data_IF_275356776503
#
_entry.id   IF_275356776503
#
_cell.length_a   1.000
_cell.length_b   1.000
_cell.length_c   1.000
_cell.angle_alpha   90.00
_cell.angle_beta   90.00
_cell.angle_gamma   90.00
#
_symmetry.space_group_name_H-M   'P 1'
#
loop_
_entity.id
_entity.type
_entity.pdbx_description
1 polymer ?
#
# COMPACT_ATOMS: atom_id res chain seq x y z
N UNK A 1 1.09 19.61 -39.86
CA UNK A 1 1.81 20.20 -39.51
C UNK A 1 1.82 19.49 -37.83
N UNK A 2 3.01 18.49 -37.88
CA UNK A 2 3.34 17.95 -36.78
C UNK A 2 3.35 18.84 -35.14
N UNK A 3 2.00 18.07 -34.55
CA UNK A 3 1.84 19.01 -33.47
C UNK A 3 3.30 19.49 -32.64
N UNK A 4 3.33 20.15 -31.71
CA UNK A 4 4.82 20.53 -30.60
C UNK A 4 4.40 19.02 -29.97
N UNK A 5 6.16 18.55 -29.69
CA UNK A 5 6.32 17.21 -28.96
C UNK A 5 6.21 17.82 -27.16
N UNK A 6 5.27 17.48 -26.42
CA UNK A 6 5.70 17.53 -24.92
C UNK A 6 6.50 17.33 -24.34
N UNK A 7 6.78 18.38 -23.49
CA UNK A 7 8.09 17.78 -22.65
C UNK A 7 7.64 17.01 -21.48
N UNK A 8 9.23 16.41 -21.19
CA UNK A 8 8.79 15.54 -19.90
C UNK A 8 8.14 15.61 -18.80
N UNK A 9 8.23 17.08 -18.64
CA UNK A 9 7.60 18.14 -17.48
C UNK A 9 6.43 18.02 -17.84
N UNK A 10 5.45 18.34 -18.81
CA UNK A 10 4.09 18.63 -19.31
C UNK A 10 3.92 17.46 -19.29
N UNK A 11 4.30 16.46 -19.96
CA UNK A 11 3.35 15.03 -20.05
C UNK A 11 3.45 14.41 -18.37
N UNK A 12 4.19 14.62 -17.49
CA UNK A 12 4.51 14.51 -16.15
C UNK A 12 2.90 15.08 -15.13
N UNK A 13 3.26 16.22 -15.23
CA UNK A 13 1.89 17.53 -15.26
C UNK A 13 0.42 16.55 -15.40
N UNK A 14 0.48 15.89 -16.91
CA UNK A 14 -0.54 15.38 -17.23
C UNK A 14 -1.26 13.99 -16.71
N UNK A 15 -0.11 13.72 -16.02
CA UNK A 15 0.02 11.98 -15.73
C UNK A 15 -0.73 12.13 -13.91
N UNK A 16 0.12 13.44 -13.01
CA UNK A 16 -0.29 13.42 -12.24
C UNK A 16 -1.57 14.21 -11.41
N UNK A 17 -2.43 14.52 -12.65
CA UNK A 17 -3.42 15.28 -12.26
C UNK A 17 -4.50 14.21 -12.52
N UNK A 18 -4.35 13.17 -13.01
CA UNK A 18 -5.46 12.11 -12.98
C UNK A 18 -5.25 11.42 -11.96
N UNK A 19 -3.78 11.01 -11.43
CA UNK A 19 -3.60 10.58 -10.01
C UNK A 19 -2.45 10.63 -9.82
N UNK A 20 -2.02 10.15 -8.20
CA UNK A 20 -0.71 10.18 -7.39
C UNK A 20 -0.15 9.02 -7.91
N UNK A 21 1.05 8.93 -8.51
CA UNK A 21 2.16 7.99 -8.64
C UNK A 21 3.27 8.25 -7.95
N UNK A 22 3.87 7.10 -7.60
CA UNK A 22 5.74 7.04 -6.86
C UNK A 22 6.57 7.66 -8.09
N UNK A 23 7.59 8.34 -8.17
CA UNK A 23 8.95 8.73 -8.64
C UNK A 23 8.73 7.38 -9.92
N UNK A 24 8.90 6.27 -9.42
CA UNK A 24 9.38 5.09 -10.02
C UNK A 24 8.02 4.37 -10.91
N UNK A 25 6.77 5.08 -10.69
CA UNK A 25 5.85 4.88 -11.70
C UNK A 25 5.58 5.80 -12.76
N UNK A 26 6.17 7.01 -12.22
CA UNK A 26 6.11 8.18 -13.15
C UNK A 26 7.45 7.62 -14.15
N UNK A 27 8.53 7.31 -13.92
CA UNK A 27 9.52 7.03 -14.52
C UNK A 27 9.24 5.91 -15.62
N UNK A 28 8.83 4.50 -15.09
CA UNK A 28 8.49 3.99 -16.41
C UNK A 28 6.83 4.38 -17.20
N UNK A 29 6.40 5.32 -16.80
CA UNK A 29 5.34 5.74 -17.33
C UNK A 29 5.88 6.84 -19.25
N UNK A 30 7.23 7.76 -18.40
CA UNK A 30 7.22 8.18 -19.32
C UNK A 30 8.32 7.85 -20.17
N UNK A 31 9.28 6.32 -19.50
CA UNK A 31 9.89 5.70 -20.40
C UNK A 31 8.87 4.87 -21.62
N UNK A 32 7.34 4.74 -21.37
CA UNK A 32 6.21 3.99 -22.43
C UNK A 32 6.81 4.89 -23.16
N UNK A 33 6.33 6.31 -22.83
CA UNK A 33 6.42 7.34 -24.23
C UNK A 33 7.07 7.54 -24.59
N UNK A 34 8.46 7.10 -25.00
CA UNK A 34 9.70 7.56 -25.31
C UNK A 34 10.41 9.00 -24.97
N UNK A 35 10.06 9.05 -23.68
CA UNK A 35 10.36 10.58 -23.12
C UNK A 35 11.98 10.49 -22.98
N UNK A 36 12.95 11.32 -23.54
CA UNK A 36 14.04 11.65 -23.27
C UNK A 36 14.49 11.21 -21.96
N UNK A 37 15.75 9.86 -21.62
CA UNK A 37 16.22 9.80 -20.32
C UNK A 37 16.23 10.74 -19.23
N UNK A 38 17.14 11.61 -19.65
CA UNK A 38 17.58 13.11 -19.23
C UNK A 38 16.76 13.89 -18.94
N UNK A 39 15.92 14.03 -20.25
CA UNK A 39 14.95 14.94 -19.63
C UNK A 39 13.89 14.67 -18.79
N UNK A 40 13.74 13.13 -18.25
CA UNK A 40 12.47 12.30 -18.03
C UNK A 40 13.33 12.73 -15.96
N UNK A 41 14.57 12.08 -16.15
CA UNK A 41 15.31 12.96 -14.49
C UNK A 41 15.04 14.26 -14.56
N UNK A 42 15.31 15.60 -14.97
CA UNK A 42 15.61 16.96 -14.58
C UNK A 42 14.05 16.90 -14.55
N UNK A 43 12.97 16.75 -15.17
CA UNK A 43 11.76 16.62 -14.81
C UNK A 43 11.05 15.92 -13.09
N UNK A 44 11.31 14.91 -12.91
CA UNK A 44 11.31 14.44 -11.87
C UNK A 44 11.68 15.18 -10.85
N UNK A 45 13.23 14.98 -10.78
CA UNK A 45 13.67 16.18 -9.78
C UNK A 45 13.33 17.31 -9.83
N UNK A 46 12.60 17.73 -10.42
CA UNK A 46 12.05 19.38 -10.27
C UNK A 46 10.60 18.84 -9.38
N UNK A 47 10.10 18.29 -10.12
CA UNK A 47 8.54 17.32 -9.32
C UNK A 47 8.59 17.34 -7.82
N UNK A 48 10.05 16.73 -7.79
CA UNK A 48 9.79 16.44 -6.28
C UNK A 48 10.32 17.60 -5.62
N UNK A 49 11.11 18.39 -6.14
CA UNK A 49 11.70 19.77 -5.51
C UNK A 49 10.15 20.33 -4.74
N UNK A 50 9.19 21.06 -6.11
CA UNK A 50 7.92 21.59 -5.78
C UNK A 50 6.91 20.73 -5.21
N UNK A 51 7.48 19.59 -4.74
CA UNK A 51 6.22 18.90 -4.00
C UNK A 51 5.04 18.04 -4.43
N UNK A 52 5.27 17.93 -5.83
CA UNK A 52 4.22 17.30 -6.72
C UNK A 52 4.23 15.83 -6.76
N UNK A 53 5.64 15.55 -6.40
CA UNK A 53 6.20 13.98 -6.57
C UNK A 53 6.46 13.75 -5.07
N UNK A 54 5.84 13.11 -4.11
CA UNK A 54 6.58 12.53 -3.02
C UNK A 54 6.38 11.51 -2.34
N UNK A 55 7.22 10.39 -2.46
CA UNK A 55 6.56 9.08 -2.51
C UNK A 55 6.53 8.43 -0.52
N UNK A 56 6.64 9.18 0.33
CA UNK A 56 6.43 9.54 1.95
C UNK A 56 5.22 9.73 1.86
N UNK A 57 4.48 10.47 1.06
CA UNK A 57 3.13 11.46 0.85
C UNK A 57 2.26 9.82 0.27
N UNK A 58 2.85 9.42 -0.70
CA UNK A 58 1.93 8.41 -1.35
C UNK A 58 1.95 7.28 -0.57
N UNK A 59 3.15 6.47 -0.03
CA UNK A 59 2.97 5.63 0.61
C UNK A 59 2.05 6.05 2.31
N UNK A 60 2.12 7.24 3.18
CA UNK A 60 1.33 6.92 3.91
C UNK A 60 -0.26 7.15 3.49
N UNK A 61 -0.50 7.67 2.35
CA UNK A 61 -2.06 7.52 1.96
C UNK A 61 -2.18 6.37 1.42
N UNK A 62 -1.40 6.04 0.71
CA UNK A 62 -1.58 4.53 0.32
C UNK A 62 -1.89 3.24 1.74
N UNK A 63 -0.87 3.32 2.37
CA UNK A 63 -1.20 2.56 3.75
C UNK A 63 -2.53 2.74 4.48
N UNK A 64 -3.32 4.21 4.48
CA UNK A 64 -4.53 4.57 5.15
C UNK A 64 -5.18 3.68 4.50
N UNK A 65 -5.68 4.14 3.15
CA UNK A 65 -6.53 3.62 2.45
C UNK A 65 -6.67 2.31 2.37
N UNK A 66 -5.60 1.49 2.47
CA UNK A 66 -5.32 0.21 2.44
C UNK A 66 -5.57 -0.48 3.98
N UNK A 67 -5.57 0.06 4.69
CA UNK A 67 -5.93 -0.36 6.32
C UNK A 67 -7.54 -0.25 6.36
N UNK A 68 -8.23 1.17 6.10
CA UNK A 68 -9.87 1.68 6.11
C UNK A 68 -10.21 0.90 5.07
N UNK A 69 -10.00 0.85 4.24
CA UNK A 69 -10.72 -0.05 2.68
C UNK A 69 -10.50 -1.77 3.04
N UNK A 70 -9.86 -2.11 2.72
CA UNK A 70 -9.39 -2.78 2.59
C UNK A 70 -8.81 -4.17 3.73
N UNK A 71 -8.89 -3.44 4.86
CA UNK A 71 -8.32 -4.42 6.00
C UNK A 71 -6.85 -4.71 5.95
N UNK A 72 -6.10 -4.23 4.93
CA UNK A 72 -4.87 -4.93 4.89
C UNK A 72 -3.73 -4.60 6.09
N UNK A 73 -3.05 -5.14 6.24
CA UNK A 73 -2.02 -5.60 7.71
C UNK A 73 -0.60 -5.05 6.97
N UNK A 74 0.31 -4.91 8.17
CA UNK A 74 1.11 -4.29 7.86
C UNK A 74 2.13 -4.64 6.55
N UNK A 75 2.80 -6.18 6.49
CA UNK A 75 2.90 -7.33 5.44
C UNK A 75 2.61 -6.90 4.19
N UNK A 76 1.33 -6.74 4.13
CA UNK A 76 0.58 -6.93 2.44
C UNK A 76 1.00 -5.10 1.87
N UNK A 77 1.11 -3.95 3.15
CA UNK A 77 0.76 -2.82 2.89
C UNK A 77 2.36 -2.82 2.65
N UNK A 78 3.48 -3.41 3.32
CA UNK A 78 4.53 -2.57 2.94
C UNK A 78 5.03 -3.28 1.49
N UNK A 79 4.89 -4.52 1.04
CA UNK A 79 5.27 -5.42 0.02
C UNK A 79 4.50 -4.93 -1.47
N UNK A 80 3.04 -4.44 -0.98
CA UNK A 80 2.57 -3.82 -2.32
C UNK A 80 3.63 -2.03 -2.66
N UNK A 81 4.23 -1.68 -1.83
CA UNK A 81 4.59 0.01 -1.89
C UNK A 81 6.11 -0.52 -2.26
N UNK A 82 6.40 -1.84 -1.96
CA UNK A 82 7.90 -2.28 -2.35
C UNK A 82 8.14 -2.43 -4.29
N UNK A 83 6.50 -3.34 -4.54
CA UNK A 83 6.04 -2.97 -5.70
C UNK A 83 6.04 -1.83 -6.33
N UNK A 84 5.48 -0.64 -6.03
CA UNK A 84 5.79 0.26 -6.57
C UNK A 84 6.55 1.12 -6.92
N UNK A 85 7.77 0.64 -6.37
CA UNK A 85 9.24 1.41 -5.90
C UNK A 85 9.42 2.17 -4.97
N UNK A 86 8.28 1.69 -4.10
CA UNK A 86 9.09 2.55 -2.46
C UNK A 86 10.16 2.29 -2.35
N UNK A 87 10.77 2.80 -1.29
CA UNK A 87 12.05 2.71 -0.97
C UNK A 87 11.62 1.74 0.21
N UNK A 88 12.26 0.57 0.56
CA UNK A 88 11.61 -0.36 1.80
C UNK A 88 11.73 0.54 2.97
N UNK A 89 12.63 0.95 3.18
CA UNK A 89 12.35 2.36 4.88
C UNK A 89 11.11 3.27 4.79
N UNK A 90 10.75 3.75 3.81
CA UNK A 90 9.52 4.69 3.72
C UNK A 90 8.49 3.31 3.58
N UNK A 91 8.19 2.66 3.16
CA UNK A 91 7.21 1.78 3.10
C UNK A 91 7.37 1.01 4.14
N UNK A 92 8.29 0.42 4.95
CA UNK A 92 8.17 -0.17 6.47
C UNK A 92 7.69 1.35 7.46
N UNK A 93 8.03 2.12 7.11
CA UNK A 93 7.72 3.16 7.85
C UNK A 93 6.18 3.63 7.96
N UNK A 94 5.59 3.54 6.47
CA UNK A 94 3.71 3.51 6.42
C UNK A 94 3.08 2.81 6.85
N UNK A 95 3.69 1.59 6.56
CA UNK A 95 3.06 0.37 7.10
C UNK A 95 2.98 0.07 8.57
N UNK A 96 4.11 0.29 8.82
CA UNK A 96 3.77 0.27 10.62
C UNK A 96 3.24 1.62 11.66
N UNK A 97 3.51 1.55 12.84
CA UNK A 97 2.78 1.95 13.85
C UNK A 97 1.56 1.88 14.46
N UNK A 98 1.33 0.70 13.96
CA UNK A 98 0.67 -0.31 15.25
C UNK A 98 0.79 -1.03 15.99
N UNK A 99 0.18 -0.44 17.41
CA UNK A 99 1.15 -2.19 17.90
C UNK A 99 0.44 -3.67 18.12
N UNK A 100 1.01 -4.16 18.52
CA UNK A 100 0.52 -5.62 18.48
C UNK A 100 -0.95 -5.65 18.91
N UNK A 101 -1.65 -5.12 19.80
CA UNK A 101 -2.67 -5.49 20.08
C UNK A 101 -3.77 -4.19 19.75
N UNK A 102 -3.61 -3.63 19.01
CA UNK A 102 -3.99 -2.69 17.74
C UNK A 102 -4.35 -3.30 16.71
N UNK A 103 -3.49 -3.88 16.15
CA UNK A 103 -3.20 -5.32 14.82
C UNK A 103 -4.35 -6.17 15.23
N UNK A 104 -3.51 -6.91 16.52
CA UNK A 104 -4.96 -8.33 16.62
C UNK A 104 -6.61 -7.51 16.96
N UNK A 105 -6.81 -6.29 17.61
CA UNK A 105 -7.86 -5.97 17.46
C UNK A 105 -8.83 -5.93 16.21
N UNK A 106 -7.73 -4.93 15.57
CA UNK A 106 -8.64 -4.95 13.80
C UNK A 106 -8.40 -5.84 12.99
N UNK A 107 -7.48 -6.98 12.99
CA UNK A 107 -7.73 -8.15 12.68
C UNK A 107 -8.73 -9.31 13.11
N UNK A 108 -8.96 -8.79 14.42
CA UNK A 108 -10.37 -9.61 15.06
C UNK A 108 -11.44 -9.31 13.99
N UNK A 109 -11.72 -7.24 14.21
CA UNK A 109 -12.63 -7.11 13.79
C UNK A 109 -13.43 -7.46 11.94
N UNK A 110 -12.43 -7.80 11.48
CA UNK A 110 -12.38 -8.82 10.05
C UNK A 110 -12.77 -9.99 10.08
N UNK A 111 -12.30 -10.86 11.12
CA UNK A 111 -12.90 -11.92 11.81
C UNK A 111 -14.42 -12.10 11.62
N UNK A 112 -14.93 -11.14 12.47
CA UNK A 112 -16.37 -10.73 13.25
C UNK A 112 -17.32 -10.57 11.93
N UNK A 113 -17.07 -10.13 10.82
CA UNK A 113 -17.33 -9.99 9.52
C UNK A 113 -17.67 -11.74 8.91
N UNK A 114 -16.53 -12.26 9.08
CA UNK A 114 -16.39 -13.14 8.03
C UNK A 114 -17.32 -14.45 8.81
N UNK A 115 -17.92 -14.34 9.97
CA UNK A 115 -18.51 -15.50 10.48
C UNK A 115 -18.33 -17.03 10.59
N UNK A 116 -16.41 -17.37 10.40
CA UNK A 116 -16.26 -18.52 10.28
C UNK A 116 -16.15 -19.18 12.01
N UNK A 117 -16.44 -20.35 11.79
CA UNK A 117 -16.88 -21.39 13.22
C UNK A 117 -15.61 -21.45 13.73
N UNK A 118 -15.16 -20.67 14.99
CA UNK A 118 -14.00 -20.51 15.31
C UNK A 118 -13.86 -21.68 16.50
N UNK A 119 -14.76 -22.44 16.80
CA UNK A 119 -14.88 -23.64 17.83
C UNK A 119 -14.41 -24.96 16.96
N UNK A 120 -14.14 -24.88 15.67
CA UNK A 120 -13.78 -26.05 14.90
C UNK A 120 -12.37 -25.48 14.26
N UNK A 121 -11.77 -26.53 14.25
CA UNK A 121 -9.74 -26.27 13.58
C UNK A 121 -9.95 -25.96 12.52
N UNK A 122 -10.90 -26.73 11.57
CA UNK A 122 -11.01 -26.20 10.02
C UNK A 122 -11.21 -24.65 9.67
N UNK A 123 -12.07 -24.11 10.76
CA UNK A 123 -12.90 -22.67 10.67
C UNK A 123 -11.73 -22.08 11.40
N UNK A 124 -10.78 -21.88 12.05
CA UNK A 124 -9.81 -21.44 12.75
C UNK A 124 -8.55 -21.35 11.52
N UNK A 125 -8.27 -22.22 11.30
CA UNK A 125 -7.10 -22.55 9.60
C UNK A 125 -7.72 -21.45 8.71
N UNK A 126 -9.00 -21.17 8.53
CA UNK A 126 -9.48 -20.65 7.35
C UNK A 126 -9.31 -18.96 8.03
N UNK A 127 -9.52 -19.06 9.10
CA UNK A 127 -9.36 -17.29 9.62
C UNK A 127 -7.88 -17.33 9.49
N UNK A 128 -7.00 -17.89 10.29
CA UNK A 128 -5.70 -17.63 10.14
C UNK A 128 -4.92 -17.71 8.45
N UNK A 129 -5.04 -18.15 7.72
CA UNK A 129 -5.17 -18.36 5.75
C UNK A 129 -5.60 -16.77 5.42
N UNK A 130 -7.13 -16.88 5.80
CA UNK A 130 -7.16 -15.07 5.42
C UNK A 130 -6.54 -13.81 5.99
N UNK A 131 -6.40 -14.27 7.46
CA UNK A 131 -5.26 -13.11 8.06
C UNK A 131 -4.17 -12.65 7.37
N UNK A 132 -3.66 -14.16 6.97
CA UNK A 132 -1.94 -14.46 6.26
C UNK A 132 -2.28 -13.69 5.10
N UNK A 133 -3.28 -13.83 4.33
CA UNK A 133 -3.71 -13.23 2.75
C UNK A 133 -3.50 -11.88 2.52
N UNK A 134 -4.11 -11.25 4.22
CA UNK A 134 -3.92 -9.80 4.43
C UNK A 134 -2.87 -9.39 5.11
N UNK A 135 -1.90 -9.57 4.94
CA UNK A 135 -0.57 -9.41 5.41
C UNK A 135 -0.23 -8.86 6.76
N UNK A 136 -0.82 -9.91 8.09
CA UNK A 136 -0.89 -9.90 9.14
C UNK A 136 -0.04 -10.99 9.40
N UNK A 137 0.78 -10.71 10.49
CA UNK A 137 2.03 -11.79 10.93
C UNK A 137 1.08 -12.96 12.15
N UNK A 138 1.90 -14.06 11.79
CA UNK A 138 1.10 -15.28 12.54
C UNK A 138 0.91 -14.84 13.82
N UNK A 139 1.98 -14.04 14.79
CA UNK A 139 1.64 -14.27 16.19
C UNK A 139 0.29 -13.27 16.52
N UNK A 140 -0.29 -12.08 15.25
CA UNK A 140 -0.87 -11.40 15.23
C UNK A 140 -2.01 -11.90 14.99
N UNK A 141 -1.88 -13.12 14.00
CA UNK A 141 -3.51 -13.91 13.95
C UNK A 141 -3.73 -14.86 14.69
N UNK A 142 -3.10 -15.39 15.67
CA UNK A 142 -3.60 -16.36 16.13
C UNK A 142 -3.85 -15.12 17.13
N UNK A 143 -3.78 -14.31 17.64
CA UNK A 143 -4.12 -13.21 19.12
C UNK A 143 -5.64 -12.82 18.48
N UNK A 144 -5.49 -12.47 17.12
CA UNK A 144 -7.02 -12.01 16.87
C UNK A 144 -8.03 -13.29 16.91
N UNK A 145 -7.44 -14.54 16.52
CA UNK A 145 -8.34 -15.46 16.13
C UNK A 145 -9.09 -15.86 18.24
N UNK A 146 -7.92 -15.71 18.98
CA UNK A 146 -8.36 -15.95 20.56
C UNK A 146 -9.09 -14.47 20.87
N UNK A 147 -8.85 -13.38 20.14
CA UNK A 147 -10.10 -12.61 20.78
C UNK A 147 -11.02 -12.04 20.04
N UNK A 148 -11.24 -13.02 18.97
CA UNK A 148 -12.78 -13.36 18.39
C UNK A 148 -13.49 -14.32 18.81
N UNK A 149 -12.74 -15.56 19.18
CA UNK A 149 -13.33 -16.70 19.85
C UNK A 149 -14.11 -15.81 21.66
N UNK A 150 -13.40 -15.61 22.09
CA UNK A 150 -13.46 -14.57 23.16
C UNK A 150 -15.44 -13.36 23.30
N UNK A 151 -14.81 -13.04 22.17
CA UNK A 151 -16.42 -12.28 21.54
C UNK A 151 -17.31 -12.75 21.42
N UNK A 152 -16.91 -14.18 20.94
CA UNK A 152 -18.78 -15.06 20.25
C UNK A 152 -18.84 -15.47 21.02
N UNK A 153 -18.08 -15.74 22.62
CA UNK A 153 -18.62 -16.68 24.09
C UNK A 153 -19.65 -15.98 24.67
#
# INVERSE_FOLDING_TARGET
MAGRKKSAFELSLRALSRREHTVAELRAWLAKREADPAEAEEAIERLVEIGQLDDERYASLFAQDKRELNGWGPGRIREALVEKGVARSIAEAAAGGESQDELAERAADLLDRRNDDLDDDSGRGRALAFLARRGYELEVAYAAVRLAERRAA
#
